data_IF_034040313614
#
_entry.id   IF_034040313614
#
_cell.length_a   1.000
_cell.length_b   1.000
_cell.length_c   1.000
_cell.angle_alpha   90.00
_cell.angle_beta   90.00
_cell.angle_gamma   90.00
#
_symmetry.space_group_name_H-M   'P 1'
#
loop_
_entity.id
_entity.type
_entity.pdbx_description
1 polymer ?
#
# COMPACT_ATOMS: atom_id res chain seq x y z
N UNK A 1 4.10 11.50 6.35
CA UNK A 1 4.54 10.39 5.80
C UNK A 1 5.30 10.17 6.89
N UNK A 2 5.68 8.84 6.77
CA UNK A 2 6.70 7.75 8.04
C UNK A 2 7.45 7.30 7.19
N UNK A 3 8.90 7.23 8.31
CA UNK A 3 10.06 6.81 7.62
C UNK A 3 9.79 5.39 7.26
N UNK A 4 10.35 5.04 6.16
CA UNK A 4 10.30 3.28 5.46
C UNK A 4 8.61 3.71 4.19
N UNK A 5 8.54 4.71 4.37
CA UNK A 5 7.25 4.51 3.35
C UNK A 5 7.74 4.49 2.00
N UNK A 6 7.41 4.10 1.19
CA UNK A 6 8.35 4.21 -0.40
C UNK A 6 7.09 5.60 -0.92
N UNK A 7 7.94 6.40 -1.48
CA UNK A 7 7.11 7.18 -2.45
C UNK A 7 7.22 7.86 -3.58
N UNK A 8 6.24 8.50 -4.32
CA UNK A 8 6.54 8.81 -5.85
C UNK A 8 6.43 10.25 -5.76
N UNK A 9 7.29 10.96 -6.65
CA UNK A 9 7.09 12.70 -6.43
C UNK A 9 7.27 13.46 -7.91
N UNK A 10 7.36 14.09 -8.05
CA UNK A 10 7.19 14.89 -9.43
C UNK A 10 7.40 16.83 -8.74
N UNK A 11 7.46 17.59 -10.12
CA UNK A 11 7.58 19.31 -10.17
C UNK A 11 6.34 19.62 -10.24
N UNK A 12 6.02 20.32 -9.19
CA UNK A 12 4.79 21.81 -9.32
C UNK A 12 3.81 20.84 -8.35
N UNK A 13 2.45 21.33 -8.99
CA UNK A 13 1.37 20.97 -7.85
C UNK A 13 0.48 19.96 -8.19
N UNK A 14 -0.07 19.16 -7.01
CA UNK A 14 -0.62 17.73 -6.96
C UNK A 14 -1.71 17.70 -7.84
N UNK A 15 -2.41 18.93 -8.22
CA UNK A 15 -3.89 18.90 -8.92
C UNK A 15 -3.92 18.11 -10.45
N UNK A 16 -2.55 18.29 -10.97
CA UNK A 16 -2.87 17.90 -12.68
C UNK A 16 -2.63 16.09 -12.21
N UNK A 17 -2.63 15.41 -13.18
CA UNK A 17 -3.08 14.41 -13.16
C UNK A 17 -0.93 13.70 -13.41
N UNK A 18 -1.09 12.05 -12.33
CA UNK A 18 0.29 11.90 -11.89
C UNK A 18 1.33 12.05 -13.55
N UNK A 19 2.21 12.21 -13.75
CA UNK A 19 3.03 12.25 -14.73
C UNK A 19 3.10 11.21 -15.02
N UNK A 20 4.20 10.93 -16.33
CA UNK A 20 4.63 9.93 -17.03
C UNK A 20 5.94 9.49 -15.93
N UNK A 21 6.20 8.22 -16.43
CA UNK A 21 7.37 7.36 -15.45
C UNK A 21 8.60 8.38 -15.35
N UNK A 22 8.72 9.03 -16.74
CA UNK A 22 9.99 10.19 -16.68
C UNK A 22 9.81 11.06 -16.09
N UNK A 23 9.02 12.09 -16.08
CA UNK A 23 9.02 13.27 -15.40
C UNK A 23 8.80 12.62 -13.58
N UNK A 24 8.98 11.88 -12.89
CA UNK A 24 8.81 10.98 -11.67
C UNK A 24 10.02 10.80 -11.18
N UNK A 25 9.93 10.95 -10.09
CA UNK A 25 11.01 10.18 -9.60
C UNK A 25 10.05 9.28 -8.07
N UNK A 26 11.22 8.57 -7.78
CA UNK A 26 11.00 7.47 -6.83
C UNK A 26 11.59 7.15 -5.77
N UNK A 27 11.10 6.63 -4.56
CA UNK A 27 12.02 6.86 -3.25
C UNK A 27 11.57 6.48 -2.14
N UNK A 28 12.53 6.64 -1.00
CA UNK A 28 11.80 5.98 0.25
C UNK A 28 12.05 7.15 1.28
N UNK A 29 10.70 7.45 2.41
CA UNK A 29 11.08 8.52 3.73
C UNK A 29 12.43 7.30 4.16
N UNK A 30 13.55 7.82 4.41
CA UNK A 30 14.64 7.85 5.32
C UNK A 30 14.68 8.52 6.96
N UNK A 31 13.78 9.67 6.64
CA UNK A 31 13.80 10.76 8.03
C UNK A 31 13.08 11.52 7.87
N UNK A 32 11.98 12.13 9.14
CA UNK A 32 10.99 13.31 9.06
C UNK A 32 11.69 13.60 10.37
N UNK A 33 11.13 15.13 10.61
CA UNK A 33 11.78 15.94 11.49
C UNK A 33 10.74 16.97 11.37
N UNK A 34 10.73 18.00 12.60
CA UNK A 34 9.59 18.71 13.00
C UNK A 34 10.96 19.90 13.21
N UNK A 35 11.30 20.84 12.26
CA UNK A 35 12.08 21.92 13.00
C UNK A 35 11.45 23.11 14.26
N UNK A 36 12.45 23.88 14.76
CA UNK A 36 11.80 24.74 15.61
C UNK A 36 10.98 25.61 15.34
N UNK A 37 10.55 26.26 14.21
CA UNK A 37 10.21 26.76 13.06
C UNK A 37 8.74 26.04 13.00
N UNK A 38 8.21 24.66 12.96
CA UNK A 38 7.37 24.58 12.81
C UNK A 38 7.00 23.35 11.55
N UNK A 39 8.50 23.54 10.82
CA UNK A 39 8.27 23.14 9.27
C UNK A 39 8.98 21.39 9.14
N UNK A 40 7.63 20.57 8.61
CA UNK A 40 7.84 19.06 8.27
C UNK A 40 9.46 19.44 7.66
N UNK A 41 10.46 18.54 7.90
CA UNK A 41 11.46 18.11 7.00
C UNK A 41 11.04 16.36 6.92
N UNK A 42 11.39 16.46 5.30
CA UNK A 42 11.34 15.00 5.21
C UNK A 42 12.97 14.67 4.13
N UNK A 43 12.67 13.92 4.58
CA UNK A 43 14.54 12.88 3.73
C UNK A 43 14.25 12.03 3.25
N UNK A 44 14.19 12.37 1.82
CA UNK A 44 14.07 10.88 0.76
C UNK A 44 15.02 10.64 -0.05
N UNK A 45 15.26 8.98 0.72
CA UNK A 45 16.41 8.36 0.02
C UNK A 45 16.22 7.46 -1.62
N UNK A 46 17.28 6.97 -1.54
CA UNK A 46 16.94 5.34 -2.70
C UNK A 46 16.49 6.38 -3.63
N UNK A 47 16.85 7.59 -4.27
CA UNK A 47 16.65 8.16 -5.44
C UNK A 47 16.91 7.55 -6.83
N UNK A 48 16.37 6.74 -7.80
CA UNK A 48 17.06 6.42 -8.91
C UNK A 48 18.42 7.24 -9.46
N UNK A 49 18.64 6.99 -10.12
CA UNK A 49 20.16 7.42 -11.07
C UNK A 49 19.40 8.09 -12.18
N UNK A 50 18.67 6.83 -12.54
CA UNK A 50 18.19 8.22 -13.79
C UNK A 50 16.86 8.33 -13.78
N UNK A 51 15.92 8.78 -14.34
CA UNK A 51 14.80 9.97 -14.41
C UNK A 51 14.78 11.47 -13.87
N UNK A 52 13.95 12.15 -13.57
CA UNK A 52 13.39 13.48 -12.75
C UNK A 52 14.43 13.41 -11.95
N UNK A 53 15.06 14.34 -11.43
CA UNK A 53 15.73 14.66 -10.18
C UNK A 53 15.51 16.04 -10.31
N UNK A 54 14.95 16.52 -8.52
CA UNK A 54 14.68 17.52 -8.48
C UNK A 54 15.74 18.35 -7.85
N UNK A 55 15.80 19.73 -8.70
CA UNK A 55 16.57 21.26 -8.24
C UNK A 55 16.51 21.49 -6.62
N UNK A 56 17.65 22.08 -5.89
CA UNK A 56 18.01 22.36 -5.06
C UNK A 56 16.70 23.88 -5.11
N UNK A 57 15.75 23.86 -4.28
CA UNK A 57 14.80 24.89 -4.30
C UNK A 57 13.20 24.45 -4.74
N UNK A 58 13.12 23.74 -5.70
CA UNK A 58 12.38 23.47 -6.78
C UNK A 58 10.98 22.79 -5.82
N UNK A 59 9.68 23.10 -5.36
CA UNK A 59 8.47 22.87 -5.37
C UNK A 59 8.24 21.36 -5.99
N UNK A 60 7.96 20.59 -5.37
CA UNK A 60 7.66 19.52 -5.68
C UNK A 60 6.35 18.94 -5.22
N UNK A 61 5.83 17.95 -5.74
CA UNK A 61 4.77 17.04 -5.23
C UNK A 61 5.28 16.05 -4.83
N UNK A 62 4.99 15.66 -3.47
CA UNK A 62 5.00 13.91 -2.97
C UNK A 62 3.97 13.02 -2.28
N UNK A 63 3.88 12.07 -3.04
CA UNK A 63 2.40 11.36 -2.65
C UNK A 63 3.25 9.86 -1.90
N UNK A 64 2.52 8.74 -1.47
CA UNK A 64 2.86 7.65 -0.63
C UNK A 64 3.19 6.95 -2.62
N UNK A 65 4.13 5.82 -2.48
CA UNK A 65 4.02 5.16 -3.96
C UNK A 65 3.03 4.08 -3.78
N UNK A 66 2.49 4.01 -5.20
CA UNK A 66 1.42 2.53 -5.15
C UNK A 66 2.04 1.40 -5.04
N UNK A 67 1.25 0.56 -4.36
CA UNK A 67 1.82 -0.65 -3.73
C UNK A 67 2.59 -1.73 -4.90
N UNK A 68 3.41 -2.15 -5.28
CA UNK A 68 4.48 -3.30 -5.76
C UNK A 68 3.36 -4.37 -6.25
N UNK A 69 3.17 -4.53 -7.70
CA UNK A 69 2.55 -5.21 -8.19
C UNK A 69 3.44 -7.05 -8.12
N UNK A 70 4.19 -6.59 -7.72
CA UNK A 70 5.16 -7.86 -7.19
C UNK A 70 4.48 -9.09 -6.24
N UNK A 71 4.79 -7.12 -5.02
CA UNK A 71 4.22 -7.67 -4.13
C UNK A 71 2.81 -8.05 -3.33
N UNK A 72 1.83 -7.38 -4.60
CA UNK A 72 0.13 -7.75 -4.53
C UNK A 72 0.33 -9.12 -4.89
N UNK A 73 0.83 -9.57 -6.06
CA UNK A 73 0.57 -11.07 -6.57
C UNK A 73 1.67 -12.24 -6.18
N UNK A 74 2.43 -11.95 -5.09
CA UNK A 74 2.92 -12.58 -4.08
C UNK A 74 2.02 -13.32 -3.12
N UNK A 75 1.81 -12.08 -2.23
CA UNK A 75 0.87 -12.47 -1.07
C UNK A 75 -0.03 -12.91 -1.50
N UNK A 76 -1.30 -12.47 -2.66
CA UNK A 76 -2.06 -13.60 -3.26
C UNK A 76 -1.63 -14.56 -3.32
N UNK A 77 -0.51 -15.20 -3.99
CA UNK A 77 -0.09 -16.51 -4.26
C UNK A 77 0.17 -17.24 -2.44
N UNK A 78 0.79 -16.66 -1.81
CA UNK A 78 1.21 -17.19 0.08
C UNK A 78 -0.56 -17.27 0.06
N UNK A 79 -1.15 -16.56 0.38
CA UNK A 79 -2.78 -16.72 0.87
C UNK A 79 -3.32 -17.56 0.21
N UNK A 80 -3.38 -18.07 -1.06
CA UNK A 80 -4.46 -18.67 -1.75
C UNK A 80 -3.55 -20.16 -1.66
N UNK A 81 -2.53 -20.47 -1.31
CA UNK A 81 -0.96 -21.67 -0.34
C UNK A 81 -1.96 -22.07 1.04
N UNK A 82 -2.03 -20.94 1.65
CA UNK A 82 -2.63 -20.84 3.01
C UNK A 82 -4.39 -21.72 2.66
N UNK A 83 -4.84 -21.01 1.95
CA UNK A 83 -6.46 -21.59 1.50
C UNK A 83 -6.53 -23.40 1.11
N UNK A 84 -5.36 -23.61 0.62
CA UNK A 84 -5.18 -24.76 -0.27
C UNK A 84 -5.04 -26.05 0.53
N UNK A 85 -3.90 -25.56 1.56
CA UNK A 85 -3.48 -26.62 2.46
C UNK A 85 -4.73 -27.72 3.07
N UNK A 86 -4.40 -28.74 3.22
CA UNK A 86 -4.65 -29.96 3.67
C UNK A 86 -5.63 -29.91 5.19
N UNK A 87 -5.09 -28.49 5.98
CA UNK A 87 -5.68 -28.29 7.31
C UNK A 87 -6.76 -27.27 7.32
N UNK A 88 -6.88 -26.41 6.18
CA UNK A 88 -7.76 -25.41 5.92
C UNK A 88 -8.90 -25.79 5.79
N UNK A 89 -9.83 -25.08 6.74
CA UNK A 89 -11.45 -25.77 6.43
C UNK A 89 -12.30 -25.59 5.36
N UNK A 90 -11.78 -24.70 4.71
CA UNK A 90 -12.39 -24.41 3.43
C UNK A 90 -11.45 -25.95 2.45
N UNK A 91 -10.30 -26.04 2.45
CA UNK A 91 -9.88 -27.52 1.81
C UNK A 91 -10.83 -28.77 2.05
N UNK A 92 -11.16 -28.89 3.53
CA UNK A 92 -11.62 -30.25 4.21
C UNK A 92 -13.16 -30.44 3.72
N UNK A 93 -13.31 -28.98 3.72
CA UNK A 93 -15.45 -29.20 3.82
C UNK A 93 -16.05 -28.83 5.41
N UNK A 94 -14.81 -28.67 6.15
CA UNK A 94 -15.16 -29.04 7.65
C UNK A 94 -15.60 -27.39 7.94
N UNK A 95 -17.10 -27.53 8.51
CA UNK A 95 -16.80 -26.39 9.44
C UNK A 95 -16.26 -25.39 10.45
N UNK A 96 -15.58 -24.83 9.89
CA UNK A 96 -14.20 -23.95 11.14
C UNK A 96 -15.16 -23.83 12.70
N UNK A 97 -14.28 -24.33 13.51
CA UNK A 97 -14.79 -23.87 15.14
C UNK A 97 -14.77 -22.42 15.28
N UNK A 98 -15.72 -21.91 15.69
CA UNK A 98 -16.15 -20.81 15.59
C UNK A 98 -15.31 -20.32 17.11
N UNK A 99 -14.31 -19.38 16.74
CA UNK A 99 -13.89 -19.16 17.35
C UNK A 99 -13.41 -16.97 17.27
N UNK A 100 -13.18 -16.68 18.81
CA UNK A 100 -13.24 -15.17 18.68
C UNK A 100 -11.60 -15.04 18.54
N UNK A 101 -11.54 -14.79 17.14
CA UNK A 101 -10.13 -14.28 16.66
C UNK A 101 -10.19 -12.90 15.51
N UNK A 102 -9.47 -12.05 15.78
CA UNK A 102 -9.60 -11.18 14.95
C UNK A 102 -9.97 -11.35 13.33
N UNK A 103 -11.11 -11.46 13.19
CA UNK A 103 -11.56 -11.63 11.18
C UNK A 103 -10.56 -10.31 10.31
N UNK A 104 -10.39 -10.69 9.30
CA UNK A 104 -9.97 -9.55 8.49
C UNK A 104 -11.13 -8.84 7.80
N UNK A 105 -10.85 -7.61 7.80
CA UNK A 105 -12.62 -6.77 7.49
C UNK A 105 -13.23 -7.26 6.37
N UNK A 106 -12.13 -7.26 5.05
CA UNK A 106 -12.79 -7.86 4.03
C UNK A 106 -13.39 -9.50 4.21
N UNK A 107 -13.20 -10.27 4.79
CA UNK A 107 -13.75 -11.63 5.24
C UNK A 107 -15.20 -11.16 5.71
N UNK A 108 -15.31 -10.16 6.72
CA UNK A 108 -16.90 -9.32 7.48
C UNK A 108 -17.70 -8.97 6.14
N UNK A 109 -17.18 -8.30 5.79
CA UNK A 109 -17.82 -7.68 4.59
C UNK A 109 -18.35 -8.63 3.71
N UNK A 110 -17.15 -9.77 3.13
CA UNK A 110 -17.74 -10.97 2.61
C UNK A 110 -19.04 -11.83 3.16
N UNK A 111 -18.85 -11.87 4.02
CA UNK A 111 -19.76 -12.72 4.83
C UNK A 111 -21.29 -11.90 4.95
N UNK A 112 -20.86 -10.35 4.92
CA UNK A 112 -21.87 -10.11 5.34
C UNK A 112 -23.24 -9.97 4.13
N UNK A 113 -22.57 -9.80 3.06
CA UNK A 113 -22.83 -9.96 1.34
C UNK A 113 -23.90 -11.28 1.30
N UNK A 114 -23.58 -12.20 1.84
CA UNK A 114 -23.95 -13.88 1.95
C UNK A 114 -25.44 -14.01 3.07
N UNK A 115 -25.81 -12.67 3.53
CA UNK A 115 -27.02 -12.86 4.50
C UNK A 115 -28.22 -12.02 3.39
N UNK A 116 -28.72 -12.03 2.29
CA UNK A 116 -29.71 -12.02 1.42
C UNK A 116 -30.48 -13.21 1.58
N UNK A 117 -31.72 -13.30 2.65
CA UNK A 117 -32.43 -14.23 3.05
C UNK A 117 -32.87 -15.18 1.74
N UNK A 118 -33.33 -16.36 1.84
CA UNK A 118 -34.11 -16.80 1.40
C UNK A 118 -35.68 -16.31 0.58
N UNK A 119 -35.64 -15.54 -0.50
CA UNK A 119 -37.49 -15.13 -1.03
C UNK A 119 -38.15 -16.28 -0.72
N UNK A 120 -39.03 -16.52 0.07
CA UNK A 120 -40.40 -17.47 -0.26
C UNK A 120 -41.52 -16.95 -1.14
#
# INVERSE_FOLDING_TARGET
>A
LKAGAAVTGWAGEPMTAMPDAENRFSGEVFATAVGEDGALTVTIGGLRKTGYRPAAGEPVTVIPAPPSVSTIRSRRTAVARLYKRRFSWLSQGATPTASRRPVPLAVMIAAADDIQAPEN
#
